data_IF_619620588436
#
_entry.id   IF_619620588436
#
_cell.length_a   1.000
_cell.length_b   1.000
_cell.length_c   1.000
_cell.angle_alpha   90.00
_cell.angle_beta   90.00
_cell.angle_gamma   90.00
#
_symmetry.space_group_name_H-M   'P 1'
#
loop_
_entity.id
_entity.type
_entity.pdbx_description
1 polymer ?
#
# COMPACT_ATOMS: atom_id res chain seq x y z
N UNK A 1 14.88 8.69 53.71
CA UNK A 1 14.36 10.11 54.34
C UNK A 1 13.76 10.20 52.81
N UNK A 2 12.76 10.61 52.70
CA UNK A 2 12.04 11.26 51.57
C UNK A 2 10.93 12.32 52.36
N UNK A 3 11.17 13.26 51.39
CA UNK A 3 10.83 14.79 52.02
C UNK A 3 9.84 15.17 50.43
N UNK A 4 8.49 15.55 50.92
CA UNK A 4 7.83 16.22 49.80
C UNK A 4 7.07 17.46 50.16
N UNK A 5 7.69 18.68 49.44
CA UNK A 5 6.91 19.89 49.48
C UNK A 5 6.21 20.20 48.47
N UNK A 6 4.90 20.79 48.63
CA UNK A 6 3.59 21.20 47.58
C UNK A 6 2.70 22.14 48.43
N UNK A 7 2.34 23.05 47.84
CA UNK A 7 1.56 24.62 48.56
C UNK A 7 2.75 25.08 49.94
N UNK A 8 1.85 24.96 51.07
CA UNK A 8 2.02 25.00 52.23
C UNK A 8 2.92 23.87 53.19
N UNK A 9 2.57 23.00 52.78
CA UNK A 9 3.23 21.73 53.47
C UNK A 9 4.55 20.97 53.53
N UNK A 10 4.92 20.26 54.23
CA UNK A 10 6.17 19.44 53.92
C UNK A 10 5.60 17.78 54.63
N UNK A 11 5.82 17.13 53.92
CA UNK A 11 5.75 15.66 54.80
C UNK A 11 7.05 15.08 54.31
N UNK A 12 7.22 14.67 55.34
CA UNK A 12 8.78 13.62 55.26
C UNK A 12 8.18 12.17 55.90
N UNK A 13 9.00 11.49 54.89
CA UNK A 13 8.89 10.25 55.60
C UNK A 13 10.01 8.97 55.42
N UNK A 14 9.99 7.60 55.70
CA UNK A 14 11.02 7.02 55.99
C UNK A 14 10.88 5.82 54.91
N UNK A 15 9.91 6.11 54.17
CA UNK A 15 9.29 4.95 53.17
C UNK A 15 8.15 5.85 52.00
N UNK A 16 8.36 5.47 50.93
CA UNK A 16 7.19 5.61 49.92
C UNK A 16 5.85 6.10 50.19
N UNK A 17 5.54 7.26 50.24
CA UNK A 17 4.23 7.28 50.86
C UNK A 17 4.19 9.28 50.12
N UNK A 18 4.08 8.80 49.13
CA UNK A 18 3.59 10.31 48.02
C UNK A 18 1.99 10.70 48.39
N UNK A 19 1.89 12.08 48.74
CA UNK A 19 0.77 12.48 49.38
C UNK A 19 0.02 12.67 47.85
N UNK A 20 -1.32 12.78 47.90
CA UNK A 20 -2.38 12.56 46.91
C UNK A 20 -2.32 14.41 46.52
N UNK A 21 -2.48 15.10 47.23
CA UNK A 21 -2.13 16.51 47.18
C UNK A 21 -0.89 17.26 46.16
N UNK A 22 0.36 16.16 46.67
CA UNK A 22 1.49 16.89 46.17
C UNK A 22 1.55 16.22 44.53
N UNK A 23 0.46 15.31 44.32
CA UNK A 23 0.55 14.64 42.51
C UNK A 23 -0.31 15.11 42.15
N UNK A 24 -0.80 16.15 42.32
CA UNK A 24 -2.10 16.78 42.25
C UNK A 24 -1.39 18.55 42.02
N UNK A 25 -0.55 18.74 42.66
CA UNK A 25 0.16 20.10 42.67
C UNK A 25 1.17 20.12 41.79
N UNK A 26 2.06 19.30 41.63
CA UNK A 26 2.96 18.80 40.69
C UNK A 26 2.37 18.41 39.76
N UNK A 27 1.57 17.62 39.08
CA UNK A 27 0.76 17.24 37.72
C UNK A 27 0.39 18.58 37.04
N UNK A 28 -0.57 19.35 37.42
CA UNK A 28 -1.33 20.65 37.28
C UNK A 28 0.12 21.75 37.16
N UNK A 29 0.93 21.88 37.20
CA UNK A 29 2.18 22.80 37.46
C UNK A 29 2.88 22.23 35.73
N UNK A 30 2.64 21.17 35.13
CA UNK A 30 2.73 20.80 33.67
C UNK A 30 1.63 21.14 32.74
N UNK A 31 1.87 21.48 31.63
CA UNK A 31 1.03 21.97 30.66
C UNK A 31 0.10 21.39 30.50
N UNK A 32 -0.72 20.08 30.88
CA UNK A 32 -1.68 19.18 31.19
C UNK A 32 -3.19 20.17 31.50
N UNK A 33 -4.12 19.89 30.75
CA UNK A 33 -5.30 20.58 31.00
C UNK A 33 -6.69 18.98 30.68
N UNK A 34 -6.92 18.24 31.91
CA UNK A 34 -8.12 17.10 32.00
C UNK A 34 -9.01 17.59 32.20
N UNK A 35 -10.32 16.57 31.93
CA UNK A 35 -11.59 17.05 32.64
C UNK A 35 -11.90 16.87 34.20
N UNK A 36 -12.26 17.30 34.85
CA UNK A 36 -12.88 16.98 35.81
C UNK A 36 -11.20 17.05 37.39
N UNK A 37 -10.22 18.01 36.71
CA UNK A 37 -8.57 17.35 37.44
C UNK A 37 -8.90 16.29 37.12
N UNK A 38 -8.77 15.72 36.36
CA UNK A 38 -8.72 13.94 36.54
C UNK A 38 -7.40 13.89 36.05
N UNK A 39 -6.54 12.69 36.26
CA UNK A 39 -5.06 12.25 35.81
C UNK A 39 -4.95 11.74 34.80
N UNK A 40 -5.92 11.47 34.41
CA UNK A 40 -6.29 10.24 33.20
C UNK A 40 -6.69 11.24 32.12
N UNK A 41 -6.39 11.16 30.52
CA UNK A 41 -6.82 11.46 29.70
C UNK A 41 -8.13 11.11 29.37
N UNK A 42 -9.36 11.51 28.19
CA UNK A 42 -10.42 10.67 28.47
C UNK A 42 -10.50 9.46 27.19
N UNK A 43 -9.11 9.74 26.30
CA UNK A 43 -9.11 8.89 25.40
C UNK A 43 -8.62 7.29 25.64
N UNK A 44 -9.30 6.38 25.71
CA UNK A 44 -8.95 5.21 26.06
C UNK A 44 -8.41 3.97 24.72
N UNK A 45 -8.67 4.42 23.41
CA UNK A 45 -8.17 3.73 22.21
C UNK A 45 -7.01 3.91 22.05
N UNK A 46 -6.41 5.25 22.49
CA UNK A 46 -4.82 5.58 21.83
C UNK A 46 -3.68 5.04 22.50
N UNK A 47 -2.16 4.92 21.94
CA UNK A 47 -1.37 4.12 22.56
C UNK A 47 -0.71 5.52 23.85
N UNK A 48 -0.73 5.43 24.78
CA UNK A 48 -0.59 5.96 26.25
C UNK A 48 0.31 5.82 26.45
N UNK A 49 1.29 6.99 27.23
CA UNK A 49 1.94 6.96 28.84
C UNK A 49 1.38 6.36 29.74
N UNK A 50 2.02 5.62 30.91
CA UNK A 50 1.13 5.28 31.99
C UNK A 50 2.10 5.91 32.76
N UNK A 51 1.68 6.32 34.01
CA UNK A 51 3.04 6.17 35.24
C UNK A 51 1.91 6.16 36.35
N UNK A 52 2.41 4.97 36.95
CA UNK A 52 1.78 4.13 38.32
C UNK A 52 2.35 4.92 39.20
N UNK A 53 1.62 5.49 40.29
CA UNK A 53 2.53 5.63 41.22
C UNK A 53 2.54 4.89 42.84
N UNK A 54 3.24 3.86 43.14
CA UNK A 54 2.69 2.93 44.12
C UNK A 54 2.45 3.18 45.18
N UNK A 55 2.88 4.12 45.86
CA UNK A 55 2.18 4.31 47.38
C UNK A 55 1.01 5.03 47.55
N UNK A 56 0.94 6.01 46.69
CA UNK A 56 -0.91 6.55 46.72
C UNK A 56 -1.80 5.81 45.51
N UNK A 57 -1.19 5.10 44.78
CA UNK A 57 -2.29 4.11 43.91
C UNK A 57 -2.68 4.75 43.37
N UNK A 58 -2.09 5.70 42.93
CA UNK A 58 -2.52 6.51 41.55
C UNK A 58 -2.29 6.91 39.75
N UNK A 59 -2.73 6.42 39.15
CA UNK A 59 -2.40 6.58 37.99
C UNK A 59 -2.64 7.71 36.80
N UNK A 60 -1.08 8.32 36.60
CA UNK A 60 -1.63 9.38 35.38
C UNK A 60 -1.25 8.83 34.24
N UNK A 61 -2.21 9.03 33.35
CA UNK A 61 -2.21 8.39 31.79
C UNK A 61 -2.35 9.48 30.75
N UNK A 62 -1.53 9.70 29.66
CA UNK A 62 -1.68 10.77 28.80
C UNK A 62 -1.61 9.77 27.41
N UNK A 63 -2.51 10.51 26.74
CA UNK A 63 -2.48 9.94 25.22
C UNK A 63 -1.59 10.39 24.07
N UNK A 64 -1.18 9.61 23.13
CA UNK A 64 -0.24 10.63 22.35
C UNK A 64 -0.72 11.65 21.53
N UNK A 65 -2.11 11.40 21.53
CA UNK A 65 -2.71 12.68 20.77
C UNK A 65 -2.48 13.56 21.49
N UNK A 66 -2.86 13.79 23.29
CA UNK A 66 -2.76 14.34 24.47
C UNK A 66 -1.37 15.19 24.71
N UNK A 67 -0.26 14.07 24.64
CA UNK A 67 1.04 13.83 25.14
C UNK A 67 1.30 15.75 24.20
N UNK A 68 2.34 16.55 25.38
CA UNK A 68 3.02 17.29 24.97
C UNK A 68 4.60 17.69 25.27
N UNK A 69 5.41 18.04 24.55
CA UNK A 69 7.09 17.75 24.76
C UNK A 69 7.43 18.60 25.93
N UNK A 70 7.21 18.39 26.84
CA UNK A 70 7.33 18.17 28.23
C UNK A 70 7.80 16.64 28.79
N UNK A 71 8.57 16.55 29.83
CA UNK A 71 8.32 15.17 30.84
C UNK A 71 7.85 15.58 32.20
N UNK A 72 6.61 14.83 31.98
CA UNK A 72 5.51 14.54 33.23
C UNK A 72 5.98 13.86 34.15
N UNK A 73 7.25 13.39 34.12
CA UNK A 73 7.94 12.43 35.07
C UNK A 73 8.95 13.37 36.20
N UNK A 74 9.39 14.63 35.45
CA UNK A 74 9.99 15.88 35.33
C UNK A 74 9.65 16.80 36.26
N UNK A 75 8.57 17.16 36.20
CA UNK A 75 7.67 17.38 37.21
C UNK A 75 7.05 16.68 38.35
N UNK A 76 6.68 15.79 38.31
CA UNK A 76 6.47 15.40 39.59
C UNK A 76 7.55 14.65 40.41
N UNK A 77 8.96 14.88 39.88
CA UNK A 77 9.68 14.32 40.70
C UNK A 77 10.71 16.03 41.28
N UNK A 78 9.91 16.89 40.61
CA UNK A 78 10.47 18.64 41.23
C UNK A 78 10.86 19.28 42.12
N UNK A 79 9.53 18.02 43.41
CA UNK A 79 9.61 19.29 44.59
C UNK A 79 9.72 18.08 45.72
N UNK A 80 10.07 17.07 45.44
CA UNK A 80 10.98 15.54 46.23
C UNK A 80 12.31 15.32 46.54
N UNK A 81 12.71 15.38 47.55
CA UNK A 81 14.31 14.65 47.87
C UNK A 81 14.13 13.56 48.23
N UNK A 82 14.36 12.63 47.38
CA UNK A 82 15.10 11.55 48.07
C UNK A 82 16.43 10.52 47.66
N UNK A 83 16.37 9.55 48.15
CA UNK A 83 17.87 8.80 47.32
C UNK A 83 17.35 8.16 46.34
N UNK A 84 16.76 7.47 46.22
CA UNK A 84 16.01 6.91 44.41
C UNK A 84 14.57 7.53 44.77
N UNK A 85 14.70 8.97 43.76
CA UNK A 85 12.97 9.15 43.42
C UNK A 85 12.43 8.54 42.53
N UNK A 86 12.90 7.81 41.82
CA UNK A 86 12.04 6.58 40.74
C UNK A 86 11.76 5.36 41.42
N UNK A 87 12.03 4.76 42.45
CA UNK A 87 11.10 3.84 43.45
C UNK A 87 9.73 3.65 43.12
N UNK A 88 9.55 4.49 43.51
CA UNK A 88 8.07 4.81 43.53
C UNK A 88 6.89 4.64 42.35
N UNK A 89 7.54 4.97 41.22
CA UNK A 89 6.93 5.03 39.99
C UNK A 89 7.45 3.50 39.40
N UNK A 90 6.24 3.38 38.52
CA UNK A 90 6.10 2.56 37.27
C UNK A 90 5.65 3.11 35.92
N UNK A 91 6.66 3.14 35.36
CA UNK A 91 5.93 4.04 33.78
C UNK A 91 5.98 2.66 32.76
N UNK A 92 5.54 2.57 31.97
CA UNK A 92 5.14 2.07 31.15
C UNK A 92 4.47 3.16 29.70
N UNK A 93 4.11 2.45 28.14
CA UNK A 93 3.67 2.80 27.06
C UNK A 93 2.76 1.84 27.01
N UNK A 94 1.26 1.93 27.10
CA UNK A 94 0.01 1.12 26.56
C UNK A 94 0.19 1.51 25.05
N UNK A 95 -0.20 -0.07 23.83
CA UNK A 95 -0.43 -0.08 22.77
C UNK A 95 -1.08 -0.87 22.24
N UNK A 96 -1.56 -1.12 20.94
CA UNK A 96 -2.46 -2.32 20.84
C UNK A 96 -1.93 -3.30 19.91
N UNK A 97 -0.30 -3.29 20.25
CA UNK A 97 0.23 -3.80 18.94
C UNK A 97 0.67 -5.55 18.80
N UNK A 98 0.29 -5.51 20.04
CA UNK A 98 0.32 -7.54 20.23
C UNK A 98 -1.27 -8.31 20.46
N UNK A 99 -1.82 -7.87 20.28
CA UNK A 99 -3.18 -8.38 20.41
C UNK A 99 -4.77 -7.88 20.08
N UNK A 100 -5.27 -8.86 19.17
CA UNK A 100 -6.95 -8.68 18.62
C UNK A 100 -7.61 -7.85 19.69
N UNK A 101 -7.51 -8.18 21.18
CA UNK A 101 -8.36 -7.68 22.50
C UNK A 101 -7.54 -7.58 23.48
N UNK A 102 -6.20 -7.19 23.12
CA UNK A 102 -5.31 -7.00 24.54
C UNK A 102 -4.45 -5.18 24.30
N UNK A 103 -4.47 -4.53 25.33
CA UNK A 103 -3.69 -3.54 25.37
C UNK A 103 -1.89 -4.15 25.97
N UNK A 104 -1.08 -4.00 24.99
CA UNK A 104 -0.08 -4.18 25.80
C UNK A 104 0.81 -3.35 26.59
N UNK A 105 1.62 -3.11 27.32
CA UNK A 105 2.12 -2.12 27.68
C UNK A 105 3.98 -2.47 27.93
N UNK A 106 4.33 -1.69 27.51
CA UNK A 106 5.69 -2.22 27.79
C UNK A 106 6.98 -1.01 28.86
N UNK A 107 7.21 -1.97 29.46
CA UNK A 107 7.91 -0.80 30.80
C UNK A 107 9.24 -0.34 30.43
N UNK A 108 8.95 0.70 31.01
CA UNK A 108 9.74 1.77 30.55
C UNK A 108 11.07 1.82 31.86
N UNK A 109 12.51 1.12 31.55
CA UNK A 109 13.43 0.78 32.84
C UNK A 109 14.54 1.37 32.09
N UNK A 110 15.79 1.70 33.27
CA UNK A 110 17.28 1.82 33.21
C UNK A 110 17.07 3.02 33.01
N UNK A 111 17.99 3.22 31.74
CA UNK A 111 18.58 4.61 31.34
C UNK A 111 17.59 5.52 30.72
N UNK A 112 16.67 4.65 29.83
CA UNK A 112 15.55 5.33 29.19
C UNK A 112 14.39 6.25 30.46
N UNK A 113 14.25 5.52 31.52
CA UNK A 113 13.70 6.26 32.76
C UNK A 113 14.75 6.74 32.93
N UNK A 114 15.32 6.61 33.37
CA UNK A 114 16.50 7.95 33.92
C UNK A 114 16.19 9.04 32.76
N UNK A 115 16.68 8.83 32.03
CA UNK A 115 16.62 10.02 30.61
C UNK A 115 15.29 10.71 30.63
N UNK A 116 14.19 9.89 30.89
CA UNK A 116 12.80 10.25 31.02
C UNK A 116 12.54 11.62 32.00
N UNK A 117 12.99 11.25 32.84
CA UNK A 117 13.24 11.38 34.65
C UNK A 117 13.52 13.01 34.27
N UNK A 118 15.11 12.99 33.54
CA UNK A 118 15.96 14.12 33.83
C UNK A 118 15.14 15.59 32.70
N UNK A 119 14.27 14.88 32.43
CA UNK A 119 13.85 15.94 31.36
C UNK A 119 14.54 15.88 30.03
N UNK A 120 15.49 14.59 29.41
CA UNK A 120 16.04 15.00 28.22
C UNK A 120 14.69 13.77 26.75
N UNK A 121 13.62 13.49 27.73
CA UNK A 121 12.91 12.80 26.66
C UNK A 121 11.61 13.41 27.27
N UNK A 122 10.92 13.89 26.16
CA UNK A 122 9.08 14.57 26.74
C UNK A 122 8.59 13.15 26.27
N UNK A 123 7.51 13.72 26.75
CA UNK A 123 6.46 12.40 27.08
C UNK A 123 6.01 12.02 25.05
N UNK A 124 5.96 13.04 24.72
CA UNK A 124 5.68 12.78 22.81
C UNK A 124 6.70 11.69 21.91
N UNK A 125 8.06 12.49 22.59
CA UNK A 125 9.17 11.49 21.87
C UNK A 125 9.63 9.88 22.65
N UNK A 126 9.10 9.97 24.31
CA UNK A 126 9.13 8.65 24.36
C UNK A 126 8.20 7.55 23.97
N UNK A 127 6.93 8.01 23.90
CA UNK A 127 5.65 7.54 23.31
C UNK A 127 6.53 7.57 21.60
N UNK A 128 6.65 8.22 20.71
CA UNK A 128 6.85 8.17 19.42
C UNK A 128 8.21 6.76 19.77
N UNK A 129 9.26 6.99 20.17
CA UNK A 129 10.27 5.71 20.09
C UNK A 129 9.63 4.99 20.28
N UNK A 130 8.99 4.66 21.54
CA UNK A 130 8.77 3.04 22.01
C UNK A 130 8.00 2.86 20.67
N UNK A 131 7.28 3.15 20.49
CA UNK A 131 6.33 2.47 19.11
C UNK A 131 7.16 2.59 17.78
N UNK A 132 7.76 3.35 17.80
CA UNK A 132 8.67 3.09 16.36
C UNK A 132 9.79 1.76 16.77
N UNK A 133 10.21 1.56 17.97
CA UNK A 133 11.18 0.41 18.07
C UNK A 133 10.06 -0.96 18.26
N UNK A 134 8.94 -0.82 18.36
CA UNK A 134 8.05 -1.89 18.81
C UNK A 134 7.64 -2.28 17.11
N UNK A 135 7.03 -1.28 16.31
CA UNK A 135 7.31 -1.52 15.23
C UNK A 135 7.87 -2.32 14.34
N UNK A 136 9.64 -1.79 14.86
CA UNK A 136 10.28 -2.74 13.98
C UNK A 136 10.34 -3.58 14.37
N UNK A 137 10.12 -4.10 15.48
CA UNK A 137 10.58 -5.43 16.33
C UNK A 137 9.26 -6.34 15.60
N UNK A 138 7.74 -6.18 14.91
CA UNK A 138 7.13 -6.55 14.20
C UNK A 138 7.22 -6.50 12.74
N UNK A 139 8.00 -6.15 12.45
CA UNK A 139 8.39 -6.67 10.84
C UNK A 139 9.85 -7.38 10.66
N UNK A 140 10.04 -7.64 12.12
CA UNK A 140 11.09 -8.83 12.08
C UNK A 140 10.53 -10.15 12.56
N UNK A 141 9.00 -10.07 13.00
CA UNK A 141 8.91 -11.25 14.02
C UNK A 141 8.84 -12.49 12.74
N UNK A 142 8.31 -13.90 12.74
CA UNK A 142 8.24 -14.71 12.78
C UNK A 142 6.06 -15.23 12.12
N UNK A 143 5.74 -14.51 12.55
CA UNK A 143 4.45 -14.29 12.40
C UNK A 143 3.67 -12.99 11.69
N UNK A 144 2.58 -12.84 10.57
CA UNK A 144 2.78 -11.75 9.69
C UNK A 144 1.80 -11.08 10.61
N UNK A 145 1.72 -9.84 11.15
CA UNK A 145 0.83 -8.96 11.66
C UNK A 145 0.35 -7.41 10.80
N UNK A 146 -0.86 -7.47 10.86
CA UNK A 146 -1.43 -6.78 9.92
C UNK A 146 -2.11 -5.63 10.95
N UNK A 147 -1.62 -4.34 11.31
CA UNK A 147 -1.81 -2.88 11.22
C UNK A 147 -2.20 -1.98 10.79
N UNK A 148 -3.66 -1.20 11.18
CA UNK A 148 -3.73 -0.29 10.89
C UNK A 148 -4.46 1.11 11.36
N UNK A 149 -2.87 2.51 11.04
CA UNK A 149 -3.11 3.28 12.12
C UNK A 149 -2.79 2.28 13.69
N UNK A 150 -4.10 2.55 14.43
CA UNK A 150 -4.36 2.03 15.66
C UNK A 150 -4.93 0.79 16.10
N UNK A 151 -5.70 -0.09 14.99
CA UNK A 151 -6.40 -0.92 15.00
C UNK A 151 -5.53 -1.75 14.20
N UNK A 152 -5.15 -2.83 15.08
CA UNK A 152 -4.59 -4.27 14.61
C UNK A 152 -5.54 -5.57 14.45
N UNK A 153 -5.19 -6.22 13.29
CA UNK A 153 -5.80 -7.01 12.52
C UNK A 153 -5.08 -8.54 13.04
N UNK A 154 -3.94 -8.40 13.67
CA UNK A 154 -3.06 -9.38 14.26
C UNK A 154 -2.71 -10.14 12.86
N UNK A 155 -2.91 -11.75 12.55
CA UNK A 155 -2.66 -12.78 11.04
C UNK A 155 -4.17 -12.31 10.55
N UNK A 156 -4.64 -12.12 10.88
CA UNK A 156 -6.06 -11.89 10.35
C UNK A 156 -5.96 -10.98 8.53
N UNK A 157 -5.50 -11.75 7.90
CA UNK A 157 -5.24 -10.96 6.76
C UNK A 157 -6.96 -10.87 5.68
N UNK A 158 -7.39 -11.45 5.96
CA UNK A 158 -9.13 -11.25 5.56
C UNK A 158 -9.36 -10.09 5.84
N UNK A 159 -9.92 -9.66 7.10
CA UNK A 159 -10.21 -8.53 7.63
C UNK A 159 -9.29 -7.94 7.18
N UNK A 160 -8.01 -7.83 7.25
CA UNK A 160 -7.07 -6.59 7.15
C UNK A 160 -7.76 -6.02 5.70
N UNK A 161 -7.54 -6.79 4.46
CA UNK A 161 -7.64 -6.72 3.38
C UNK A 161 -9.35 -6.26 3.10
N UNK A 162 -10.11 -6.33 3.54
CA UNK A 162 -11.65 -6.23 3.79
C UNK A 162 -11.95 -5.01 4.37
N UNK A 163 -10.72 -3.93 5.07
CA UNK A 163 -10.94 -2.37 5.73
C UNK A 163 -9.99 -2.25 4.84
N UNK A 164 -9.14 -2.41 3.85
CA UNK A 164 -8.56 -1.49 2.67
C UNK A 164 -9.53 -0.91 1.61
N UNK A 165 -8.95 0.52 1.25
CA UNK A 165 -10.04 1.27 0.33
C UNK A 165 -8.73 2.05 -1.03
N UNK A 166 -8.79 0.72 -2.16
CA UNK A 166 -7.97 1.40 -3.05
C UNK A 166 -8.40 1.04 -4.65
N UNK A 167 -8.02 0.68 -5.58
CA UNK A 167 -8.20 0.09 -6.66
C UNK A 167 -8.86 -1.13 -6.49
N UNK A 168 -9.84 -1.97 -7.64
CA UNK A 168 -9.64 -3.50 -7.46
C UNK A 168 -8.67 -4.28 -7.49
N UNK A 169 -7.30 -3.76 -8.78
CA UNK A 169 -6.02 -3.71 -9.12
C UNK A 169 -5.12 -3.72 -7.91
N UNK A 170 -5.09 -3.22 -6.67
CA UNK A 170 -4.60 -3.05 -5.70
C UNK A 170 -4.87 -3.76 -4.73
N UNK A 171 -6.37 -4.18 -4.81
CA UNK A 171 -6.97 -4.70 -3.38
C UNK A 171 -6.58 -6.53 -3.76
N UNK A 172 -6.62 -6.53 -5.18
CA UNK A 172 -6.22 -8.14 -6.27
C UNK A 172 -4.90 -8.52 -5.91
N UNK A 173 -3.96 -7.75 -5.68
CA UNK A 173 -2.76 -7.61 -6.11
C UNK A 173 -2.04 -8.23 -4.91
N UNK A 174 -2.44 -7.56 -3.56
CA UNK A 174 -2.27 -7.16 -2.21
C UNK A 174 -2.72 -8.69 -1.71
N UNK A 175 -4.10 -8.92 -1.81
CA UNK A 175 -4.84 -10.27 -1.93
C UNK A 175 -3.55 -11.24 -2.44
N UNK A 176 -3.31 -11.45 -3.02
CA UNK A 176 -2.64 -12.75 -4.05
C UNK A 176 -1.01 -12.45 -3.25
N UNK A 177 -0.69 -11.78 -3.00
CA UNK A 177 0.99 -11.21 -2.55
C UNK A 177 0.54 -11.82 -0.86
N UNK A 178 -0.50 -11.37 0.14
CA UNK A 178 -0.44 -11.79 1.37
C UNK A 178 -1.03 -13.18 1.69
N UNK A 179 -1.35 -14.23 0.37
CA UNK A 179 -2.15 -15.41 0.20
C UNK A 179 -0.75 -16.38 0.00
N UNK A 180 0.34 -15.78 -0.31
CA UNK A 180 1.64 -16.48 -0.88
C UNK A 180 2.80 -16.40 0.53
N UNK A 181 3.00 -14.73 0.84
CA UNK A 181 4.04 -14.39 1.47
C UNK A 181 3.17 -13.86 3.18
N UNK A 182 4.21 -14.30 4.17
CA UNK A 182 3.76 -13.74 5.42
C UNK A 182 4.68 -12.77 5.68
N UNK A 183 4.31 -11.44 5.18
CA UNK A 183 5.00 -10.32 5.59
C UNK A 183 4.04 -9.51 6.28
N UNK A 184 4.86 -8.81 7.42
CA UNK A 184 3.80 -7.78 8.41
C UNK A 184 3.72 -6.75 7.48
N UNK A 185 2.37 -6.16 7.70
CA UNK A 185 1.99 -4.40 7.10
C UNK A 185 1.37 -3.81 8.33
N UNK A 186 2.26 -3.00 8.20
CA UNK A 186 1.95 -1.56 9.11
C UNK A 186 1.76 -0.40 8.32
N UNK A 187 0.40 0.58 8.12
CA UNK A 187 0.30 1.22 7.47
C UNK A 187 -0.57 2.35 8.37
N UNK A 188 -0.82 3.86 8.04
CA UNK A 188 -1.16 4.54 8.84
C UNK A 188 -2.70 4.84 8.66
N UNK A 189 -2.80 4.72 7.05
CA UNK A 189 -4.55 4.86 7.16
C UNK A 189 -5.16 3.90 6.15
N UNK A 190 -6.21 3.98 6.02
CA UNK A 190 -6.57 2.42 5.47
C UNK A 190 -6.40 2.41 3.25
N UNK A 191 -5.53 3.10 3.38
CA UNK A 191 -5.09 3.09 1.79
C UNK A 191 -4.47 2.00 1.36
N UNK A 192 -5.12 0.98 0.45
CA UNK A 192 -4.16 0.14 -0.23
C UNK A 192 -3.03 0.23 -1.18
N UNK A 193 -2.94 1.14 -1.36
CA UNK A 193 -1.87 2.03 -2.27
C UNK A 193 -0.32 2.26 -1.17
N UNK A 194 -1.11 2.50 0.39
CA UNK A 194 0.01 2.52 1.70
C UNK A 194 0.08 0.98 1.68
N UNK A 195 -0.79 0.36 1.88
CA UNK A 195 -0.07 -1.19 2.16
C UNK A 195 0.73 -1.52 1.04
N UNK A 196 0.49 -1.68 -0.30
CA UNK A 196 1.31 -1.80 -1.30
C UNK A 196 2.67 -1.24 -1.33
N UNK A 197 2.89 -0.31 -1.15
CA UNK A 197 4.06 0.64 -1.20
C UNK A 197 5.43 0.51 0.01
N UNK A 198 4.48 -0.31 1.39
CA UNK A 198 5.47 -0.99 2.32
C UNK A 198 6.26 -1.79 2.09
N UNK A 199 5.31 -2.78 0.91
CA UNK A 199 6.25 -3.61 0.56
C UNK A 199 6.89 -4.21 -0.64
N UNK A 200 6.52 -2.96 -1.38
CA UNK A 200 6.54 -2.42 -2.65
C UNK A 200 8.36 -2.91 -3.09
N UNK A 201 9.11 -2.06 -2.20
CA UNK A 201 10.89 -2.20 -2.45
C UNK A 201 11.11 -3.16 -2.23
N UNK A 202 11.24 -4.19 -1.52
CA UNK A 202 11.79 -5.12 -1.11
C UNK A 202 11.06 -6.03 -2.49
N UNK A 203 10.11 -6.09 -2.54
CA UNK A 203 9.29 -7.31 -3.46
C UNK A 203 7.92 -7.18 -4.27
N UNK A 204 8.41 -6.01 -5.53
CA UNK A 204 8.02 -5.62 -6.39
C UNK A 204 7.81 -6.70 -7.48
N UNK A 205 9.01 -7.36 -7.27
CA UNK A 205 8.80 -8.65 -8.29
C UNK A 205 7.33 -9.99 -8.58
N UNK A 206 7.79 -10.40 -7.07
CA UNK A 206 7.15 -11.27 -6.22
C UNK A 206 5.36 -10.86 -6.58
N UNK A 207 5.09 -9.67 -5.91
CA UNK A 207 3.95 -9.17 -6.44
C UNK A 207 3.20 -9.29 -7.53
N UNK A 208 3.91 -8.89 -8.59
CA UNK A 208 3.52 -8.84 -10.05
C UNK A 208 3.34 -10.31 -10.05
N UNK A 209 4.34 -11.41 -10.10
CA UNK A 209 4.24 -12.49 -10.28
C UNK A 209 3.19 -13.31 -10.09
N UNK A 210 2.40 -12.88 -8.58
CA UNK A 210 1.16 -13.60 -8.02
C UNK A 210 0.18 -12.63 -8.79
N UNK A 211 0.28 -11.09 -9.21
CA UNK A 211 -1.06 -10.70 -9.81
C UNK A 211 -1.18 -11.21 -10.68
N UNK A 212 0.04 -11.36 -11.52
CA UNK A 212 -0.06 -11.88 -13.09
C UNK A 212 0.59 -13.29 -13.34
N UNK A 213 1.71 -13.48 -14.22
CA UNK A 213 2.39 -14.59 -14.37
C UNK A 213 3.73 -14.32 -14.27
N UNK A 214 4.59 -14.64 -13.62
CA UNK A 214 6.07 -14.63 -14.03
C UNK A 214 6.81 -13.96 -15.16
N UNK A 215 6.10 -15.08 -16.64
CA UNK A 215 6.50 -14.16 -18.10
C UNK A 215 6.08 -12.93 -18.20
N UNK A 216 5.41 -12.43 -17.64
CA UNK A 216 4.60 -10.86 -17.42
C UNK A 216 5.05 -10.08 -16.61
N UNK A 217 5.54 -10.82 -15.61
CA UNK A 217 6.44 -9.75 -14.55
C UNK A 217 8.23 -9.80 -15.21
N UNK A 218 8.31 -10.56 -15.77
CA UNK A 218 9.66 -10.42 -16.68
C UNK A 218 10.42 -9.16 -17.62
N UNK A 219 8.78 -9.70 -18.12
CA UNK A 219 8.65 -8.85 -19.27
C UNK A 219 8.49 -7.06 -19.02
N UNK A 220 7.92 -6.90 -17.62
CA UNK A 220 7.39 -5.72 -17.39
C UNK A 220 9.43 -4.83 -16.55
N UNK A 221 10.29 -5.57 -16.41
CA UNK A 221 11.78 -5.20 -16.23
C UNK A 221 11.72 -4.87 -14.68
N UNK A 222 12.89 -3.83 -14.85
CA UNK A 222 12.50 -3.29 -13.69
C UNK A 222 11.73 -1.69 -12.86
N UNK A 223 10.86 -2.18 -12.16
CA UNK A 223 9.41 -1.33 -12.37
C UNK A 223 9.49 -0.77 -9.94
N UNK A 224 10.14 -1.13 -9.87
CA UNK A 224 10.36 -0.70 -8.56
C UNK A 224 10.61 0.99 -7.70
N UNK A 225 10.49 1.77 -8.44
CA UNK A 225 10.05 2.78 -8.49
C UNK A 225 9.45 3.92 -9.08
N UNK A 226 8.54 3.14 -10.09
CA UNK A 226 7.15 3.11 -11.02
C UNK A 226 6.46 3.48 -10.23
N UNK A 227 5.25 4.24 -10.78
CA UNK A 227 4.16 4.48 -9.91
C UNK A 227 3.44 3.46 -10.06
N UNK A 228 2.92 2.64 -8.50
CA UNK A 228 2.30 1.20 -8.65
C UNK A 228 1.09 1.07 -9.33
N UNK A 229 0.25 1.99 -9.32
CA UNK A 229 -1.36 2.01 -9.75
C UNK A 229 -0.97 1.85 -11.35
N UNK A 230 0.06 2.28 -11.90
CA UNK A 230 0.19 2.61 -13.34
C UNK A 230 1.09 1.40 -13.62
N UNK A 231 1.76 0.84 -13.11
CA UNK A 231 2.42 -0.62 -13.25
C UNK A 231 1.52 -1.65 -12.97
N UNK A 232 0.74 -1.99 -12.31
CA UNK A 232 -0.29 -2.80 -11.95
C UNK A 232 -1.58 -2.62 -13.09
N UNK A 233 -2.12 -1.62 -13.89
CA UNK A 233 -2.92 -1.60 -14.69
C UNK A 233 -2.26 -1.91 -16.18
N UNK A 234 -0.93 -1.82 -16.38
CA UNK A 234 0.07 -2.01 -17.24
C UNK A 234 0.60 -3.70 -17.20
N UNK A 235 0.36 -4.53 -16.03
CA UNK A 235 0.80 -5.39 -16.19
C UNK A 235 -0.63 -6.44 -16.46
N UNK A 236 -1.62 -5.64 -15.83
CA UNK A 236 -3.24 -6.25 -16.19
C UNK A 236 -3.30 -6.43 -17.68
N UNK A 237 -2.81 -5.62 -18.65
CA UNK A 237 -2.98 -5.28 -20.05
C UNK A 237 -2.44 -6.30 -20.76
N UNK A 238 -1.62 -6.26 -20.14
CA UNK A 238 -0.34 -7.47 -20.98
C UNK A 238 -0.81 -8.78 -20.52
N UNK A 239 -0.96 -8.94 -19.41
CA UNK A 239 -1.86 -10.46 -18.82
C UNK A 239 -3.24 -10.69 -19.66
N UNK A 240 -3.97 -10.07 -19.50
CA UNK A 240 -5.08 -10.03 -20.74
C UNK A 240 -4.89 -10.15 -22.21
N UNK A 241 -3.24 -9.37 -22.59
CA UNK A 241 -3.41 -9.58 -24.06
C UNK A 241 -2.47 -11.55 -24.15
N UNK A 242 -2.27 -12.07 -22.90
CA UNK A 242 -1.35 -13.54 -23.47
C UNK A 242 -3.15 -14.53 -23.44
N UNK A 243 -3.80 -13.86 -22.74
CA UNK A 243 -5.19 -15.16 -22.40
C UNK A 243 -5.86 -14.85 -23.76
N UNK A 244 -6.21 -13.60 -24.57
CA UNK A 244 -6.96 -13.33 -26.00
C UNK A 244 -5.51 -14.27 -26.52
N UNK A 245 -4.55 -13.74 -27.02
CA UNK A 245 -3.59 -14.66 -27.65
C UNK A 245 -3.18 -15.97 -27.41
N UNK A 246 -3.62 -16.73 -26.94
CA UNK A 246 -3.76 -18.50 -26.31
C UNK A 246 -5.07 -18.65 -26.52
N UNK A 247 -5.77 -18.07 -27.31
CA UNK A 247 -7.26 -18.80 -27.84
C UNK A 247 -7.22 -18.47 -29.38
N UNK A 248 -6.16 -17.93 -29.56
CA UNK A 248 -6.27 -17.62 -30.91
C UNK A 248 -5.19 -18.32 -32.18
N UNK A 249 -4.94 -19.03 -33.43
CA UNK A 249 -3.80 -20.16 -33.81
C UNK A 249 -3.10 -19.34 -34.31
N UNK A 250 -1.67 -19.73 -34.08
CA UNK A 250 -0.73 -19.45 -34.39
C UNK A 250 -0.61 -19.90 -35.60
N UNK A 251 0.49 -19.31 -36.54
CA UNK A 251 0.92 -18.96 -38.41
C UNK A 251 2.29 -19.07 -38.31
N UNK A 252 2.64 -20.25 -38.57
CA UNK A 252 4.13 -20.53 -38.86
C UNK A 252 4.63 -19.74 -39.74
N UNK A 253 4.75 -19.64 -41.18
CA UNK A 253 4.66 -18.99 -41.94
C UNK A 253 3.86 -17.61 -43.08
N UNK A 254 3.70 -16.17 -42.05
CA UNK A 254 3.33 -15.90 -42.02
C UNK A 254 4.04 -14.68 -43.49
N UNK A 255 3.57 -14.28 -44.47
CA UNK A 255 3.73 -13.34 -45.34
C UNK A 255 3.63 -12.01 -44.23
N UNK A 256 4.19 -10.85 -45.22
CA UNK A 256 3.93 -9.25 -44.31
C UNK A 256 2.79 -8.90 -44.43
N UNK A 257 1.82 -9.16 -45.50
CA UNK A 257 0.86 -8.96 -45.02
C UNK A 257 -0.24 -9.73 -43.98
N UNK A 258 -0.37 -11.00 -43.99
CA UNK A 258 -0.91 -11.59 -42.81
C UNK A 258 0.09 -11.26 -41.84
N UNK A 259 1.29 -11.24 -41.43
CA UNK A 259 1.72 -10.10 -40.55
C UNK A 259 1.13 -9.60 -39.79
N UNK A 260 0.60 -8.32 -40.50
CA UNK A 260 0.90 -6.96 -40.34
C UNK A 260 -1.15 -7.00 -40.00
N UNK A 261 -1.74 -7.83 -40.80
CA UNK A 261 -3.67 -8.00 -40.57
C UNK A 261 -3.54 -9.24 -39.33
N UNK A 262 -2.59 -10.07 -38.12
CA UNK A 262 -2.69 -10.88 -37.13
C UNK A 262 -2.21 -9.69 -36.56
N UNK A 263 -0.94 -8.85 -36.36
CA UNK A 263 -0.96 -7.81 -35.40
C UNK A 263 -1.82 -6.87 -34.81
N UNK A 264 -2.49 -6.47 -35.88
CA UNK A 264 -3.77 -5.52 -35.61
C UNK A 264 -4.96 -5.70 -35.37
N UNK A 265 -5.42 -7.04 -35.56
CA UNK A 265 -6.24 -7.85 -34.98
C UNK A 265 -6.37 -8.44 -33.67
N UNK A 266 -5.30 -8.40 -33.52
CA UNK A 266 -4.94 -8.72 -32.30
C UNK A 266 -4.66 -7.67 -31.18
N UNK A 267 -4.07 -6.74 -32.02
CA UNK A 267 -4.15 -5.25 -31.08
C UNK A 267 -5.26 -4.70 -30.67
N UNK A 268 -6.53 -4.96 -31.39
CA UNK A 268 -7.79 -4.66 -31.70
C UNK A 268 -8.57 -5.29 -30.73
N UNK A 269 -8.27 -7.30 -30.77
CA UNK A 269 -9.00 -7.82 -29.82
C UNK A 269 -8.55 -7.25 -28.22
N UNK A 270 -7.34 -6.94 -28.24
CA UNK A 270 -6.63 -6.78 -26.39
C UNK A 270 -6.33 -5.95 -26.05
N UNK A 271 -6.38 -4.29 -26.90
CA UNK A 271 -6.37 -3.10 -26.21
C UNK A 271 -7.53 -2.44 -27.10
N UNK A 272 -8.04 -2.70 -27.71
CA UNK A 272 -9.33 -1.97 -28.65
C UNK A 272 -8.34 -0.91 -29.46
N UNK A 273 -9.16 0.65 -29.86
CA UNK A 273 -8.51 1.46 -30.80
C UNK A 273 -6.98 2.39 -30.24
N UNK A 274 -6.78 2.40 -29.00
CA UNK A 274 -5.84 2.71 -28.33
C UNK A 274 -4.52 2.03 -29.23
N UNK A 275 -4.47 0.40 -28.59
CA UNK A 275 -3.48 -0.57 -29.21
C UNK A 275 -3.21 -0.41 -30.29
N UNK A 276 -4.26 -0.81 -30.98
CA UNK A 276 -4.39 -0.71 -32.29
C UNK A 276 -3.27 0.65 -33.32
N UNK A 277 -3.58 1.84 -32.51
CA UNK A 277 -3.23 3.03 -33.08
C UNK A 277 -1.79 2.55 -32.78
N UNK A 278 -1.35 2.74 -31.56
CA UNK A 278 -0.10 2.30 -31.17
C UNK A 278 0.86 1.70 -32.13
N UNK A 279 0.35 0.15 -32.56
CA UNK A 279 1.00 -0.73 -32.95
C UNK A 279 0.82 -0.09 -34.76
N UNK A 280 -0.11 0.93 -35.45
CA UNK A 280 0.06 1.38 -36.73
C UNK A 280 0.90 2.33 -36.66
N UNK A 281 1.28 3.23 -35.77
CA UNK A 281 2.25 3.74 -35.63
C UNK A 281 3.88 3.36 -35.04
N UNK A 282 4.06 2.16 -34.73
CA UNK A 282 5.47 1.79 -34.67
C UNK A 282 6.45 1.45 -35.80
N UNK A 283 5.04 1.09 -36.50
CA UNK A 283 6.06 0.21 -37.94
C UNK A 283 5.32 0.46 -39.31
N UNK A 284 5.97 1.72 -40.02
CA UNK A 284 4.72 1.97 -41.36
C UNK A 284 4.96 0.88 -42.10
N UNK A 285 3.63 0.22 -42.72
CA UNK A 285 3.78 -0.40 -43.63
C UNK A 285 4.37 -0.28 -45.17
N UNK A 286 5.17 -0.83 -45.57
CA UNK A 286 5.96 -0.86 -46.88
C UNK A 286 5.15 -0.99 -47.94
N UNK A 287 4.23 -2.28 -48.18
CA UNK A 287 3.67 -2.30 -49.45
C UNK A 287 2.09 -2.03 -49.21
N UNK A 288 2.07 -1.98 -50.47
CA UNK A 288 0.48 -1.17 -50.78
C UNK A 288 -0.38 -1.86 -49.88
N UNK A 289 -0.57 -3.46 -50.17
CA UNK A 289 -2.15 -4.26 -49.43
C UNK A 289 -1.43 -4.06 -47.88
N UNK A 290 -0.50 -3.50 -47.14
CA UNK A 290 -0.74 -3.83 -45.25
C UNK A 290 -0.98 -2.04 -45.34
N UNK A 291 -0.42 -1.23 -46.18
CA UNK A 291 -1.00 0.10 -46.04
C UNK A 291 -2.43 0.04 -46.02
N UNK A 292 -3.09 -0.15 -46.77
CA UNK A 292 -4.73 -0.24 -46.59
C UNK A 292 -5.67 -1.28 -46.07
N UNK A 293 -4.61 -1.98 -45.06
CA UNK A 293 -4.78 -2.98 -44.00
C UNK A 293 -4.96 -1.45 -42.81
N UNK A 294 -3.44 -1.27 -42.22
CA UNK A 294 -3.75 0.06 -41.90
C UNK A 294 -4.66 1.22 -41.76
N UNK A 295 -5.24 1.13 -43.06
CA UNK A 295 -6.52 2.10 -42.20
C UNK A 295 -7.44 1.35 -42.51
N UNK A 296 -7.44 0.78 -43.06
CA UNK A 296 -9.31 -0.23 -43.14
C UNK A 296 -8.97 -0.88 -42.03
N UNK A 297 -8.59 -1.08 -40.97
CA UNK A 297 -8.62 -1.30 -39.51
C UNK A 297 -8.68 0.34 -38.87
N UNK A 298 -8.29 1.15 -39.56
CA UNK A 298 -8.39 2.53 -38.52
C UNK A 298 -9.78 3.11 -38.97
N UNK A 299 -10.31 2.90 -40.48
CA UNK A 299 -12.04 2.83 -40.54
C UNK A 299 -12.82 1.93 -39.97
N UNK A 300 -12.40 1.01 -39.56
CA UNK A 300 -13.03 -0.18 -38.84
C UNK A 300 -13.71 0.41 -37.07
N UNK A 301 -12.70 0.85 -37.02
CA UNK A 301 -12.27 1.05 -35.13
C UNK A 301 -11.94 2.45 -34.37
N UNK A 302 -11.26 3.13 -35.38
CA UNK A 302 -11.34 4.70 -34.58
C UNK A 302 -11.88 5.56 -35.06
N UNK A 303 -12.29 6.43 -33.94
CA UNK A 303 -13.20 7.49 -33.95
C UNK A 303 -12.67 8.72 -35.42
N UNK A 304 -11.22 9.04 -35.69
CA UNK A 304 -10.53 9.57 -36.44
C UNK A 304 -9.51 9.13 -36.94
N UNK A 305 -10.38 8.45 -38.32
CA UNK A 305 -9.58 7.57 -39.00
C UNK A 305 -8.22 8.44 -40.47
N UNK A 306 -8.66 9.57 -40.28
CA UNK A 306 -7.59 10.48 -41.01
C UNK A 306 -6.12 10.79 -40.31
N UNK A 307 -5.69 10.31 -39.41
CA UNK A 307 -5.00 10.01 -38.67
C UNK A 307 -3.69 9.24 -39.55
N UNK A 308 -3.94 8.25 -39.86
CA UNK A 308 -3.77 7.28 -40.87
C UNK A 308 -3.50 7.54 -42.47
N UNK A 309 -2.71 8.22 -42.73
CA UNK A 309 -2.15 8.74 -44.35
C UNK A 309 -2.36 7.51 -44.93
N UNK A 310 -3.05 7.70 -46.14
CA UNK A 310 -3.17 6.68 -47.22
C UNK A 310 -3.38 7.52 -48.71
N UNK A 311 -3.04 6.95 -49.79
CA UNK A 311 -3.42 7.35 -50.86
C UNK A 311 -5.28 7.01 -51.81
N UNK A 312 -5.73 7.47 -52.39
CA UNK A 312 -7.27 7.42 -52.93
C UNK A 312 -7.27 5.89 -53.15
N UNK A 313 -6.26 5.36 -53.40
CA UNK A 313 -6.81 3.66 -54.16
C UNK A 313 -6.13 2.73 -53.25
N UNK A 314 -5.30 2.91 -51.97
CA UNK A 314 -5.37 2.35 -50.41
C UNK A 314 -6.98 2.58 -49.64
N UNK A 315 -7.30 4.23 -49.89
CA UNK A 315 -8.30 4.04 -48.88
C UNK A 315 -9.84 3.47 -49.88
N UNK A 316 -9.77 3.41 -50.93
CA UNK A 316 -11.10 2.41 -51.78
C UNK A 316 -10.92 1.08 -51.19
N UNK A 317 -9.43 0.42 -51.63
CA UNK A 317 -9.32 -0.76 -50.95
C UNK A 317 -9.56 -1.18 -49.32
N UNK A 318 -9.24 0.12 -48.54
CA UNK A 318 -9.58 -0.12 -47.09
C UNK A 318 -10.54 -0.26 -47.13
N UNK A 319 -11.68 0.75 -47.22
CA UNK A 319 -13.08 0.93 -47.26
C UNK A 319 -13.71 -0.74 -47.54
N UNK A 320 -13.14 -1.31 -48.74
CA UNK A 320 -13.32 -2.40 -48.73
C UNK A 320 -13.32 -3.94 -48.08
N UNK A 321 -12.22 -3.52 -47.57
CA UNK A 321 -12.13 -4.58 -46.30
C UNK A 321 -12.23 -4.13 -45.25
N UNK A 322 -12.98 -3.54 -44.45
CA UNK A 322 -13.80 -2.99 -43.21
C UNK A 322 -14.68 -4.22 -42.26
N UNK A 323 -15.60 -4.69 -43.86
CA UNK A 323 -16.44 -5.72 -43.45
C UNK A 323 -15.08 -7.06 -43.14
N UNK A 324 -15.15 -7.71 -43.36
CA UNK A 324 -13.32 -8.61 -43.43
C UNK A 324 -13.00 -8.51 -41.86
N UNK A 325 -12.38 -7.47 -41.98
CA UNK A 325 -11.76 -6.88 -40.66
C UNK A 325 -12.37 -6.61 -39.39
N UNK A 326 -13.84 -6.66 -39.86
CA UNK A 326 -14.75 -6.92 -38.58
C UNK A 326 -15.03 -8.00 -38.35
N UNK A 327 -15.16 -9.01 -39.33
CA UNK A 327 -15.39 -10.40 -39.47
C UNK A 327 -14.12 -11.09 -38.60
N UNK A 328 -12.80 -10.71 -38.91
CA UNK A 328 -11.58 -10.88 -38.56
C UNK A 328 -11.06 -11.13 -36.32
N UNK A 329 -11.77 -9.62 -36.76
CA UNK A 329 -11.71 -8.93 -34.99
C UNK A 329 -12.69 -9.21 -34.24
N UNK A 330 -13.74 -10.08 -34.56
CA UNK A 330 -14.80 -10.90 -33.87
C UNK A 330 -15.20 -12.17 -33.73
N UNK A 331 -13.95 -13.05 -34.60
CA UNK A 331 -13.85 -14.49 -34.94
C UNK A 331 -12.99 -14.68 -33.45
N UNK A 332 -13.47 -16.27 -33.18
CA UNK A 332 -12.73 -17.07 -32.23
C UNK A 332 -12.48 -18.03 -32.90
N UNK A 333 -11.04 -18.87 -31.87
CA UNK A 333 -10.97 -20.30 -31.90
C UNK A 333 -10.36 -20.81 -33.55
N UNK A 334 -10.82 -21.73 -34.10
CA UNK A 334 -10.42 -22.11 -35.27
C UNK A 334 -10.84 -21.32 -36.92
N UNK A 335 -12.49 -20.27 -36.52
CA UNK A 335 -12.97 -19.52 -37.13
C UNK A 335 -12.18 -18.36 -37.45
N UNK A 336 -11.54 -18.17 -36.67
CA UNK A 336 -10.09 -17.20 -36.84
C UNK A 336 -9.23 -16.90 -38.08
N UNK A 337 -8.83 -18.27 -38.07
CA UNK A 337 -7.93 -19.10 -39.66
C UNK A 337 -8.44 -19.02 -40.74
N UNK A 338 -9.84 -19.11 -40.42
CA UNK A 338 -10.81 -19.34 -42.06
C UNK A 338 -11.22 -17.93 -42.37
N UNK A 339 -11.19 -16.60 -41.30
CA UNK A 339 -11.44 -15.41 -41.44
C UNK A 339 -10.15 -14.94 -41.79
N UNK A 340 -9.14 -14.97 -41.34
CA UNK A 340 -7.85 -14.70 -41.86
C UNK A 340 -7.61 -14.83 -43.56
N UNK A 341 -8.16 -16.21 -43.68
CA UNK A 341 -7.71 -16.94 -45.85
C UNK A 341 -8.58 -15.79 -45.84
N UNK A 342 -9.79 -15.35 -45.63
CA UNK A 342 -10.84 -14.62 -46.27
C UNK A 342 -10.47 -13.04 -46.21
N UNK A 343 -9.64 -12.58 -45.80
CA UNK A 343 -9.22 -11.35 -45.66
C UNK A 343 -8.16 -11.27 -46.41
N UNK A 344 -7.10 -12.36 -46.48
CA UNK A 344 -5.69 -12.43 -47.59
C UNK A 344 -6.22 -12.65 -48.82
N UNK A 345 -7.39 -13.06 -49.03
CA UNK A 345 -8.29 -13.37 -50.42
C UNK A 345 -8.65 -11.87 -51.43
N UNK A 346 -9.51 -10.97 -49.92
CA UNK A 346 -10.23 -9.74 -50.38
C UNK A 346 -9.09 -8.90 -50.71
N UNK A 347 -7.85 -8.96 -49.88
CA UNK A 347 -6.90 -8.06 -50.10
C UNK A 347 -5.87 -8.13 -51.28
N UNK A 348 -6.12 -9.78 -51.87
CA UNK A 348 -5.41 -9.86 -53.44
C UNK A 348 -4.41 -10.03 -52.91
N UNK A 349 -3.50 -10.09 -51.94
CA UNK A 349 -2.05 -10.29 -51.54
C UNK A 349 -1.45 -11.60 -52.08
N UNK A 350 -1.95 -12.48 -52.61
CA UNK A 350 -1.93 -13.88 -52.82
C UNK A 350 -1.32 -14.53 -51.19
N UNK A 351 -1.23 -14.24 -50.03
CA UNK A 351 -0.75 -15.02 -49.09
C UNK A 351 -1.88 -16.11 -48.81
N UNK A 352 -1.52 -16.80 -48.32
CA UNK A 352 -2.18 -17.93 -47.07
C UNK A 352 -1.37 -18.28 -46.00
N UNK A 353 -2.51 -18.77 -44.82
CA UNK A 353 -2.32 -19.11 -43.98
C UNK A 353 -2.56 -20.57 -43.01
#
# INVERSE_FOLDING_TARGET
LLLYSFDDELVCSNYPNMPEDYIYDTFWESPYEFPNDELECPHNKEAALVIDIKSAKRRIRICKNCAKDVSTMQYLISRMIAERPLDDFEVSIEHNYHSKDGSSAERIEGDLLKSYAYGKLTDVQLIKQVLKERLGALKEGAESTFVIGERNFGSDSAAFISSLKGTQDEIEALTRYLAQYKDSIVIQTERASEALTSVWESSYREILECFTSAETAEKMGDVGKKNIQAVLADARRIERSKDVVKTLPEFKHMGDVTKTADTYAKAMKVGGAELLMEEISKVPPRNYHARALAKGFALAYVENPDTVKSTAEEADLAQFLVPFIRDLVDSVGDEYRHKMSTLLTATGCGETV
#
